data_IF_299809757894
#
_entry.id   IF_299809757894
#
_cell.length_a   1.000
_cell.length_b   1.000
_cell.length_c   1.000
_cell.angle_alpha   90.00
_cell.angle_beta   90.00
_cell.angle_gamma   90.00
#
_symmetry.space_group_name_H-M   'P 1'
#
loop_
_entity.id
_entity.type
_entity.pdbx_description
1 polymer ?
#
# COMPACT_ATOMS: atom_id res chain seq x y z
N UNK A 1 9.73 2.04 10.15
CA UNK A 1 10.19 3.14 9.18
C UNK A 1 10.03 4.85 9.26
N UNK A 2 11.06 5.49 9.55
CA UNK A 2 10.48 6.83 9.50
C UNK A 2 10.63 7.43 8.36
N UNK A 3 8.94 8.35 8.70
CA UNK A 3 8.70 9.01 7.00
C UNK A 3 9.23 10.27 6.54
N UNK A 4 10.18 9.88 5.33
CA UNK A 4 10.85 11.03 5.10
C UNK A 4 10.04 12.23 4.74
N UNK A 5 10.30 13.43 4.94
CA UNK A 5 10.09 14.60 4.81
C UNK A 5 9.36 14.85 3.21
N UNK A 6 7.92 14.71 3.07
CA UNK A 6 7.51 14.48 1.16
C UNK A 6 7.18 13.01 0.85
N UNK A 7 7.20 11.85 2.21
CA UNK A 7 6.70 10.45 1.71
C UNK A 7 5.39 10.62 1.66
N UNK A 8 5.01 10.31 0.23
CA UNK A 8 3.66 10.07 0.23
C UNK A 8 2.93 9.42 0.29
N UNK A 9 3.39 8.48 1.56
CA UNK A 9 2.77 7.47 2.67
C UNK A 9 1.80 8.16 3.70
N UNK A 10 2.54 9.29 3.75
CA UNK A 10 2.02 10.16 5.22
C UNK A 10 0.87 10.73 4.40
N UNK A 11 0.62 11.07 3.47
CA UNK A 11 -0.53 11.83 2.95
C UNK A 11 -1.85 11.41 3.38
N UNK A 12 -2.83 12.37 3.38
CA UNK A 12 -4.22 11.77 3.91
C UNK A 12 -4.55 10.79 2.58
N UNK A 13 -4.25 11.05 1.77
CA UNK A 13 -4.65 10.68 0.10
C UNK A 13 -4.62 9.36 0.50
N UNK A 14 -3.08 8.89 0.49
CA UNK A 14 -2.72 7.20 0.73
C UNK A 14 -3.29 6.67 1.79
N UNK A 15 -3.44 7.47 2.78
CA UNK A 15 -4.68 6.87 4.44
C UNK A 15 -5.91 6.30 3.29
N UNK A 16 -6.77 7.09 2.34
CA UNK A 16 -7.91 6.99 2.13
C UNK A 16 -8.11 5.55 1.37
N UNK A 17 -7.01 5.42 0.00
CA UNK A 17 -6.32 4.63 -1.10
C UNK A 17 -6.03 3.01 0.06
N UNK A 18 -5.57 3.38 1.00
CA UNK A 18 -4.95 1.93 2.22
C UNK A 18 -6.50 1.46 2.60
N UNK A 19 -7.28 2.12 2.58
CA UNK A 19 -8.41 1.89 3.43
C UNK A 19 -9.49 0.85 2.40
N UNK A 20 -9.12 1.75 1.03
CA UNK A 20 -9.66 0.88 -0.03
C UNK A 20 -9.69 0.05 -0.30
N UNK A 21 -8.62 0.02 -0.63
CA UNK A 21 -7.70 -1.27 -1.24
C UNK A 21 -7.78 -2.70 -0.09
N UNK A 22 -7.91 -2.36 1.15
CA UNK A 22 -8.18 -3.48 2.00
C UNK A 22 -9.30 -4.05 2.15
N UNK A 23 -10.35 -2.88 2.03
CA UNK A 23 -11.65 -2.99 1.75
C UNK A 23 -12.30 -4.16 0.40
N UNK A 24 -11.65 -3.52 -0.87
CA UNK A 24 -11.64 -4.41 -1.92
C UNK A 24 -11.38 -5.43 -2.41
N UNK A 25 -10.26 -5.77 -1.34
CA UNK A 25 -9.53 -7.10 -1.06
C UNK A 25 -9.79 -8.38 -0.12
N UNK A 26 -11.30 -7.57 0.58
CA UNK A 26 -11.67 -8.16 1.75
C UNK A 26 -10.96 -8.66 2.92
N UNK A 27 -9.83 -8.02 3.29
CA UNK A 27 -8.66 -7.92 4.28
C UNK A 27 -8.09 -8.94 3.78
N UNK A 28 -7.70 -9.81 2.64
CA UNK A 28 -7.38 -11.10 2.45
C UNK A 28 -5.59 -10.94 1.61
N UNK A 29 -4.95 -11.61 1.81
CA UNK A 29 -3.48 -10.72 1.62
C UNK A 29 -3.65 -11.75 -0.03
N UNK A 30 -2.64 -10.59 -0.49
CA UNK A 30 -1.95 -11.26 -2.15
C UNK A 30 -1.48 -12.46 -2.24
N UNK A 31 -0.65 -12.49 -1.40
CA UNK A 31 0.73 -13.19 -1.71
C UNK A 31 0.68 -14.93 -0.72
N UNK A 32 -0.07 -14.97 0.02
CA UNK A 32 -0.57 -16.14 1.30
C UNK A 32 -1.88 -16.43 1.37
N UNK A 33 -2.96 -15.65 1.41
CA UNK A 33 -4.84 -15.49 1.16
C UNK A 33 -4.28 -15.47 2.80
N UNK A 34 -3.66 -15.22 3.50
CA UNK A 34 -3.96 -15.27 5.40
C UNK A 34 -4.89 -13.52 5.40
N UNK A 35 -5.50 -12.89 5.99
CA UNK A 35 -5.60 -11.44 6.76
C UNK A 35 -4.88 -10.48 6.52
N UNK A 36 -5.29 -9.52 6.13
CA UNK A 36 -4.13 -8.43 5.68
C UNK A 36 -4.33 -7.44 6.78
N UNK A 37 -3.78 -6.86 6.77
CA UNK A 37 -3.39 -5.47 8.00
C UNK A 37 -3.08 -4.19 7.25
N UNK A 38 -2.11 -4.24 5.90
CA UNK A 38 -1.35 -3.95 5.78
C UNK A 38 -1.35 -3.83 4.03
N UNK A 39 -0.90 -2.84 3.37
CA UNK A 39 -0.98 -2.66 1.54
C UNK A 39 0.50 -2.80 1.33
N UNK A 40 0.51 -3.17 -0.18
CA UNK A 40 2.07 -3.23 -0.18
C UNK A 40 2.07 -2.67 -2.01
N UNK A 41 3.37 -1.76 -2.12
CA UNK A 41 3.58 -1.38 -3.68
C UNK A 41 3.72 -2.22 -4.83
N UNK A 42 3.24 -2.58 -6.15
CA UNK A 42 3.48 -3.88 -6.32
C UNK A 42 4.74 -2.65 -7.15
N UNK A 43 4.61 -1.97 -7.77
CA UNK A 43 5.89 -1.09 -8.22
C UNK A 43 6.46 -0.13 -7.31
N UNK A 44 7.94 -0.45 -6.38
CA UNK A 44 8.33 0.50 -5.25
C UNK A 44 8.07 1.95 -5.72
N UNK A 45 7.38 2.58 -4.79
CA UNK A 45 7.57 4.24 -4.82
C UNK A 45 9.24 5.00 -5.09
N UNK A 46 10.24 3.95 -4.84
CA UNK A 46 11.83 4.38 -5.54
C UNK A 46 11.37 4.70 -6.54
N UNK A 47 11.13 3.57 -7.37
CA UNK A 47 11.04 3.63 -8.86
C UNK A 47 9.88 3.92 -9.94
N UNK A 48 9.01 4.72 -9.12
CA UNK A 48 8.20 5.59 -9.32
C UNK A 48 8.80 7.27 -9.47
N UNK A 49 8.76 7.81 -11.31
CA UNK A 49 8.97 9.16 -11.02
C UNK A 49 8.12 9.85 -10.38
N UNK A 50 6.64 9.96 -10.39
CA UNK A 50 5.60 10.28 -10.25
C UNK A 50 5.16 9.86 -8.62
N UNK A 51 5.32 10.89 -7.59
CA UNK A 51 4.41 10.46 -6.38
C UNK A 51 3.56 9.88 -6.31
N UNK A 52 2.08 10.23 -7.33
CA UNK A 52 0.54 10.22 -7.32
C UNK A 52 0.49 8.47 -7.75
N UNK A 53 1.82 7.33 -8.14
CA UNK A 53 1.72 6.46 -8.26
C UNK A 53 1.91 5.55 -6.95
N UNK A 54 2.32 6.41 -5.95
CA UNK A 54 2.16 5.88 -4.37
C UNK A 54 1.37 6.05 -3.64
N UNK A 55 0.09 6.42 -4.30
CA UNK A 55 -1.81 6.15 -4.16
C UNK A 55 -2.80 5.76 -4.93
N UNK A 56 -2.30 5.25 -5.77
CA UNK A 56 -3.02 4.15 -6.80
C UNK A 56 -2.85 3.42 -7.05
N UNK A 57 -4.48 3.03 -6.63
CA UNK A 57 -5.10 1.62 -6.06
C UNK A 57 -5.23 0.47 -6.88
N UNK A 58 -4.87 0.73 -8.13
CA UNK A 58 -4.06 -0.81 -9.25
C UNK A 58 -2.38 -0.65 -9.33
N UNK A 59 -1.90 0.23 -8.58
CA UNK A 59 -0.53 -0.38 -7.80
C UNK A 59 -0.11 -0.75 -6.44
N UNK A 60 -1.10 -1.18 -5.84
CA UNK A 60 -1.26 -1.21 -4.16
C UNK A 60 -2.40 -2.58 -4.32
N UNK A 61 -1.44 -3.72 -3.72
CA UNK A 61 -2.66 -4.87 -3.25
C UNK A 61 -2.58 -5.02 -1.58
N UNK A 62 -3.46 -5.88 -0.78
CA UNK A 62 -3.69 -5.89 0.37
C UNK A 62 -2.61 -6.87 0.58
N UNK A 63 -1.81 -6.93 1.72
CA UNK A 63 -0.83 -7.93 2.26
C UNK A 63 -0.93 -7.74 3.96
N UNK A 64 -0.83 -9.15 4.41
CA UNK A 64 -0.13 -9.13 5.92
C UNK A 64 1.57 -8.46 6.27
N UNK A 65 1.59 -8.30 7.32
CA UNK A 65 2.64 -8.02 8.12
C UNK A 65 3.70 -9.05 7.85
N UNK A 66 3.36 -10.43 7.33
CA UNK A 66 4.60 -11.33 7.42
C UNK A 66 4.92 -11.19 6.28
N UNK A 67 3.40 -10.90 5.02
CA UNK A 67 4.61 -11.13 3.51
C UNK A 67 5.31 -9.12 3.03
N UNK A 68 4.53 -8.44 3.99
CA UNK A 68 5.14 -7.12 3.53
C UNK A 68 6.47 -6.88 4.73
N UNK A 69 7.32 -7.89 4.90
CA UNK A 69 8.75 -7.93 6.20
C UNK A 69 9.75 -7.93 4.62
#
# INVERSE_FOLDING_TARGET
MATRRGDPRSQRKYKAVRLQVLSRDNHTCFYCNAEADTVDHIVPVSKSDDKSEAYNPNNLVACCKRCNS
#
